data_IF_171524783267
#
_entry.id   IF_171524783267
#
_cell.length_a   1.000
_cell.length_b   1.000
_cell.length_c   1.000
_cell.angle_alpha   90.00
_cell.angle_beta   90.00
_cell.angle_gamma   90.00
#
_symmetry.space_group_name_H-M   'P 1'
#
loop_
_entity.id
_entity.type
_entity.pdbx_description
1 polymer ?
#
# COMPACT_ATOMS: atom_id res chain seq x y z
N UNK A 1 -17.54 13.57 -0.37
CA UNK A 1 -17.99 12.92 0.95
C UNK A 1 -16.31 12.73 1.83
N UNK A 2 -16.58 12.88 3.03
CA UNK A 2 -15.45 12.57 3.75
C UNK A 2 -15.36 11.31 3.47
N UNK A 3 -14.87 10.93 3.17
CA UNK A 3 -14.26 9.29 3.51
C UNK A 3 -13.59 8.60 4.83
N UNK A 4 -14.58 8.53 5.85
CA UNK A 4 -14.43 8.34 6.95
C UNK A 4 -14.11 6.38 6.79
N UNK A 5 -12.63 5.72 6.98
CA UNK A 5 -11.88 4.62 6.87
C UNK A 5 -13.33 3.70 8.17
N UNK A 6 -13.81 3.17 8.07
CA UNK A 6 -14.23 2.21 8.91
C UNK A 6 -13.23 1.06 9.88
N UNK A 7 -13.53 0.17 10.61
CA UNK A 7 -13.33 -0.15 11.57
C UNK A 7 -12.35 -2.10 11.03
N UNK A 8 -13.59 -2.10 10.22
CA UNK A 8 -13.41 -3.62 9.53
C UNK A 8 -11.90 -3.22 7.83
N UNK A 9 -11.99 -2.09 7.50
CA UNK A 9 -10.71 -1.45 6.50
C UNK A 9 -9.93 -1.50 7.40
N UNK A 10 -9.86 -1.40 8.30
CA UNK A 10 -8.32 -0.79 9.79
C UNK A 10 -7.97 -2.39 9.69
N UNK A 11 -8.74 -3.27 10.37
CA UNK A 11 -8.35 -4.78 10.47
C UNK A 11 -8.00 -5.80 9.61
N UNK A 12 -8.64 -5.29 8.00
CA UNK A 12 -7.86 -5.70 7.19
C UNK A 12 -6.55 -4.97 6.58
N UNK A 13 -6.25 -4.07 6.87
CA UNK A 13 -5.10 -3.37 6.30
C UNK A 13 -4.25 -3.46 6.93
N UNK A 14 -4.31 -4.15 8.57
CA UNK A 14 -2.96 -4.31 9.75
C UNK A 14 -2.96 -5.59 9.17
N UNK A 15 -4.05 -6.91 8.56
CA UNK A 15 -3.91 -7.76 8.87
C UNK A 15 -2.63 -7.83 7.38
N UNK A 16 -3.07 -7.73 6.16
CA UNK A 16 -1.92 -7.68 5.08
C UNK A 16 -1.20 -6.79 4.52
N UNK A 17 -1.18 -5.60 5.18
CA UNK A 17 -0.79 -4.60 4.42
C UNK A 17 1.01 -4.29 5.05
N UNK A 18 1.20 -5.15 5.98
CA UNK A 18 2.39 -4.26 6.91
C UNK A 18 1.71 -3.36 7.97
N UNK A 19 2.89 -2.65 7.71
CA UNK A 19 2.58 -0.83 8.76
C UNK A 19 1.55 -0.77 8.88
N UNK A 20 0.96 -0.19 9.73
CA UNK A 20 -0.47 0.58 9.91
C UNK A 20 -0.19 2.10 9.68
N UNK A 21 -1.10 2.63 8.47
CA UNK A 21 -0.19 4.16 7.90
C UNK A 21 -1.15 5.11 8.73
N UNK A 22 -0.49 6.19 8.78
CA UNK A 22 -1.05 7.57 9.61
C UNK A 22 -1.51 8.53 8.69
N UNK A 23 -2.80 8.90 9.36
CA UNK A 23 -3.48 10.02 8.59
C UNK A 23 -3.55 11.05 9.56
N UNK A 24 -2.79 11.92 9.26
CA UNK A 24 -2.49 13.15 9.67
C UNK A 24 -2.21 14.40 8.72
N UNK A 25 -1.65 15.65 9.01
CA UNK A 25 -1.91 16.79 8.20
C UNK A 25 -3.00 17.49 7.72
N UNK A 26 -3.17 17.89 7.11
CA UNK A 26 -3.87 18.86 6.48
C UNK A 26 -5.61 18.47 6.09
N UNK A 27 -6.76 19.00 6.21
CA UNK A 27 -7.70 17.82 5.69
C UNK A 27 -7.71 17.41 4.43
N UNK A 28 -6.77 17.84 3.26
CA UNK A 28 -6.36 17.57 1.68
C UNK A 28 -5.55 16.33 2.02
N UNK A 29 -4.78 16.51 2.83
CA UNK A 29 -4.06 15.45 2.87
C UNK A 29 -4.24 14.28 3.48
N UNK A 30 -5.25 14.27 4.37
CA UNK A 30 -5.91 13.38 5.38
C UNK A 30 -7.54 12.62 4.30
N UNK A 31 -7.81 13.32 3.72
CA UNK A 31 -8.40 12.79 2.22
C UNK A 31 -7.81 11.91 1.43
N UNK A 32 -6.68 12.28 0.97
CA UNK A 32 -6.04 11.95 -0.33
C UNK A 32 -5.01 10.32 0.13
N UNK A 33 -4.65 10.48 1.88
CA UNK A 33 -4.35 9.22 2.56
C UNK A 33 -5.09 8.35 2.38
N UNK A 34 -6.73 8.66 2.87
CA UNK A 34 -7.42 7.40 2.82
C UNK A 34 -8.03 7.10 1.43
N UNK A 35 -8.38 8.17 0.45
CA UNK A 35 -8.13 7.43 -0.44
C UNK A 35 -7.39 6.18 -1.51
N UNK A 36 -5.35 6.42 -0.83
CA UNK A 36 -4.63 5.59 -1.22
C UNK A 36 -5.04 4.33 -0.15
N UNK A 37 -5.55 4.54 0.71
CA UNK A 37 -5.78 3.27 1.89
C UNK A 37 -7.02 1.99 1.25
N UNK A 38 -8.52 3.13 0.81
CA UNK A 38 -9.14 2.42 0.11
C UNK A 38 -9.10 1.80 -1.12
N UNK A 39 -8.09 2.24 -1.68
CA UNK A 39 -7.46 1.65 -2.82
C UNK A 39 -6.25 0.34 -2.36
N UNK A 40 -5.97 0.75 -1.98
CA UNK A 40 -4.67 -0.41 -1.39
C UNK A 40 -5.59 -1.52 -0.87
N UNK A 41 -6.62 -0.99 0.01
CA UNK A 41 -7.64 -2.33 0.18
C UNK A 41 -8.41 -2.69 -1.06
N UNK A 42 -8.78 -2.51 -2.17
CA UNK A 42 -8.94 -2.57 -3.03
C UNK A 42 -8.56 -3.80 -3.88
N UNK A 43 -6.91 -3.12 -3.86
CA UNK A 43 -5.80 -4.00 -4.56
C UNK A 43 -5.48 -5.21 -3.81
N UNK A 44 -5.65 -5.44 -2.66
CA UNK A 44 -5.23 -6.48 -2.10
C UNK A 44 -6.48 -7.52 -1.99
N UNK A 45 -7.60 -7.20 -1.83
CA UNK A 45 -9.14 -7.98 -2.11
C UNK A 45 -9.12 -8.61 -3.40
N UNK A 46 -9.00 -7.63 -4.70
CA UNK A 46 -9.45 -8.06 -5.62
C UNK A 46 -8.19 -8.98 -6.84
N UNK A 47 -6.68 -8.48 -6.32
CA UNK A 47 -5.61 -9.21 -7.17
C UNK A 47 -4.56 -10.09 -5.81
N UNK A 48 -3.99 -9.16 -5.06
CA UNK A 48 -2.92 -9.60 -4.17
C UNK A 48 -3.69 -11.13 -3.33
N UNK A 49 -4.47 -11.20 -2.91
CA UNK A 49 -5.36 -12.52 -2.52
C UNK A 49 -5.96 -12.93 -3.01
N UNK A 50 -6.39 -12.78 -4.27
CA UNK A 50 -7.52 -13.80 -5.40
C UNK A 50 -6.18 -14.82 -6.21
N UNK A 51 -5.52 -13.82 -6.39
CA UNK A 51 -4.57 -14.15 -8.13
C UNK A 51 -3.67 -14.99 -7.75
N UNK A 52 -3.27 -16.04 -8.33
CA UNK A 52 -2.52 -17.04 -8.15
C UNK A 52 -1.14 -16.50 -8.68
N UNK A 53 -1.16 -15.60 -9.25
CA UNK A 53 0.51 -15.15 -9.69
C UNK A 53 1.28 -14.45 -8.27
N UNK A 54 0.11 -13.93 -7.81
CA UNK A 54 0.61 -13.29 -6.24
C UNK A 54 1.25 -14.12 -5.09
N UNK A 55 1.10 -15.86 -5.44
CA UNK A 55 1.19 -16.59 -4.33
C UNK A 55 2.75 -16.35 -3.82
N UNK A 56 3.53 -16.25 -4.68
CA UNK A 56 5.21 -16.08 -3.81
C UNK A 56 5.42 -15.19 -3.41
N UNK A 57 4.79 -13.74 -3.92
CA UNK A 57 5.38 -12.40 -3.31
C UNK A 57 4.26 -11.60 -2.16
N UNK A 58 3.21 -12.62 -1.73
CA UNK A 58 1.86 -12.16 -1.30
C UNK A 58 2.85 -11.64 0.36
N UNK A 59 3.69 -12.31 0.72
CA UNK A 59 4.32 -12.19 2.20
C UNK A 59 5.16 -11.44 2.67
N UNK A 60 5.57 -10.75 1.26
CA UNK A 60 7.03 -9.67 1.22
C UNK A 60 5.76 -8.33 0.59
N UNK A 61 4.66 -8.02 0.14
CA UNK A 61 4.20 -7.16 -0.16
C UNK A 61 3.35 -5.93 1.03
N UNK A 62 4.74 -5.66 1.78
CA UNK A 62 4.43 -5.08 2.95
C UNK A 62 4.70 -3.36 2.46
N UNK A 63 3.84 -2.84 3.37
CA UNK A 63 4.39 -1.52 3.99
C UNK A 63 5.36 -1.34 5.20
N UNK A 64 6.65 -0.69 5.00
CA UNK A 64 7.87 -1.11 6.07
C UNK A 64 7.32 0.41 6.59
N UNK A 65 6.69 1.69 6.22
CA UNK A 65 6.96 3.12 7.17
C UNK A 65 5.73 3.16 6.70
N UNK A 66 5.14 3.97 8.03
CA UNK A 66 3.75 4.69 8.30
C UNK A 66 3.15 5.60 7.52
N UNK A 67 4.36 5.96 6.70
CA UNK A 67 4.17 7.07 5.41
C UNK A 67 4.19 6.40 4.39
N UNK A 68 3.47 5.41 4.07
CA UNK A 68 3.49 4.79 2.80
C UNK A 68 2.68 5.48 1.91
N UNK A 69 1.62 5.38 2.77
CA UNK A 69 0.48 5.95 2.45
C UNK A 69 0.27 7.52 1.57
N UNK A 70 0.75 8.27 2.87
CA UNK A 70 1.21 9.51 2.38
C UNK A 70 1.74 10.02 1.00
N UNK A 71 3.41 9.40 0.92
CA UNK A 71 4.21 9.32 -0.19
C UNK A 71 3.43 8.69 -1.32
N UNK A 72 2.91 8.32 -1.29
CA UNK A 72 1.63 7.24 -2.43
C UNK A 72 1.25 8.61 -2.95
N UNK A 73 0.10 9.25 -1.93
CA UNK A 73 -0.90 10.69 -2.26
C UNK A 73 -0.23 11.79 -2.89
N UNK A 74 1.37 11.50 -2.46
CA UNK A 74 2.36 13.06 -3.38
C UNK A 74 2.84 12.46 -4.74
N UNK A 75 2.72 11.28 -5.11
CA UNK A 75 3.21 10.76 -6.69
C UNK A 75 4.96 10.08 -5.64
N UNK A 76 5.17 9.91 -4.77
CA UNK A 76 6.63 8.96 -4.65
C UNK A 76 6.65 7.52 -5.67
N UNK A 77 5.60 7.11 -5.97
CA UNK A 77 5.13 5.81 -6.32
C UNK A 77 6.08 6.06 -7.95
N UNK A 78 6.15 6.94 -8.36
CA UNK A 78 6.71 7.25 -10.11
C UNK A 78 8.00 8.26 -9.82
N UNK A 79 8.04 8.87 -8.81
CA UNK A 79 8.84 10.16 -8.28
C UNK A 79 10.34 9.39 -7.66
N UNK A 80 10.50 8.56 -6.78
CA UNK A 80 11.00 8.00 -6.46
C UNK A 80 10.77 6.01 -6.13
N UNK A 81 11.05 5.90 -6.97
CA UNK A 81 10.06 3.83 -7.65
C UNK A 81 11.08 3.51 -7.06
N UNK A 82 12.05 3.51 -6.93
CA UNK A 82 13.42 2.02 -6.21
C UNK A 82 12.84 2.22 -4.74
N UNK A 83 13.19 3.25 -4.19
CA UNK A 83 12.38 3.71 -2.38
C UNK A 83 10.99 3.12 -2.54
N UNK A 84 10.14 3.50 -3.21
CA UNK A 84 9.02 2.75 -2.75
C UNK A 84 8.46 1.51 -3.08
N UNK A 85 9.17 0.99 -4.04
CA UNK A 85 8.86 -0.55 -4.32
C UNK A 85 9.58 -1.08 -3.31
N UNK A 86 10.90 -0.52 -2.56
CA UNK A 86 11.21 -1.83 -1.11
C UNK A 86 10.57 -1.61 -0.32
N UNK A 87 10.21 -0.25 -0.18
CA UNK A 87 9.60 0.45 1.57
C UNK A 87 8.09 0.40 1.39
N UNK A 88 6.96 0.54 0.18
CA UNK A 88 5.64 0.82 0.16
C UNK A 88 4.85 -0.12 -0.74
N UNK A 89 6.04 -1.22 -1.34
CA UNK A 89 4.69 -1.93 -2.26
C UNK A 89 3.67 -1.97 -2.17
N UNK A 90 2.93 -2.39 -1.22
CA UNK A 90 1.47 -2.44 -0.87
C UNK A 90 0.79 -0.94 -1.22
N UNK A 91 0.53 0.29 -0.31
CA UNK A 91 0.93 1.25 -0.97
C UNK A 91 0.68 2.16 -2.53
N UNK A 92 1.67 1.40 -3.13
CA UNK A 92 2.00 1.93 -4.58
C UNK A 92 2.00 0.94 -5.64
N UNK A 93 0.54 -0.35 -4.79
CA UNK A 93 0.06 -1.52 -5.88
C UNK A 93 1.56 -2.33 -6.92
N UNK A 94 2.61 -2.29 -6.43
CA UNK A 94 3.98 -2.76 -6.93
C UNK A 94 4.01 -3.90 -6.65
N UNK A 95 3.53 -4.96 -5.47
CA UNK A 95 3.65 -6.37 -5.30
C UNK A 95 4.28 -7.25 -6.27
N UNK A 96 4.13 -7.38 -7.18
CA UNK A 96 4.42 -8.35 -8.62
C UNK A 96 5.67 -7.69 -9.11
N UNK A 97 6.19 -6.35 -8.97
CA UNK A 97 7.58 -5.81 -9.36
C UNK A 97 8.61 -5.63 -8.05
N UNK A 98 8.06 -6.59 -6.93
CA UNK A 98 8.94 -7.30 -5.84
C UNK A 98 9.72 -8.44 -6.74
N UNK A 99 9.09 -9.15 -7.59
CA UNK A 99 9.89 -10.27 -8.49
C UNK A 99 11.31 -10.46 -8.91
N UNK A 100 11.38 -9.01 -9.78
CA UNK A 100 12.93 -8.21 -10.49
C UNK A 100 13.72 -8.05 -9.38
N UNK A 101 13.45 -7.93 -8.39
CA UNK A 101 14.58 -7.71 -6.85
C UNK A 101 14.97 -8.81 -6.24
N UNK A 102 14.41 -10.02 -5.96
CA UNK A 102 14.14 -11.21 -5.71
C UNK A 102 14.71 -12.42 -6.32
N UNK A 103 14.94 -12.03 -7.55
CA UNK A 103 15.54 -12.95 -8.10
C UNK A 103 16.68 -12.82 -8.99
N UNK A 104 17.22 -11.15 -8.68
CA UNK A 104 18.51 -10.91 -9.01
C UNK A 104 19.37 -11.04 -8.22
N UNK A 105 19.52 -11.98 -7.02
CA UNK A 105 20.07 -11.67 -5.40
C UNK A 105 20.84 -12.91 -5.63
#
# INVERSE_FOLDING_TARGET
>A
ENIVLDEATWQFLDRYTGKRQRIDGSVSEKMAVRRVLQQMEYYFRTEVLSRPEYSTIRDKCHNYNELCAFWTSVGECESNRGFMLLNCAASCRLCLHLYTNFNTS
#
